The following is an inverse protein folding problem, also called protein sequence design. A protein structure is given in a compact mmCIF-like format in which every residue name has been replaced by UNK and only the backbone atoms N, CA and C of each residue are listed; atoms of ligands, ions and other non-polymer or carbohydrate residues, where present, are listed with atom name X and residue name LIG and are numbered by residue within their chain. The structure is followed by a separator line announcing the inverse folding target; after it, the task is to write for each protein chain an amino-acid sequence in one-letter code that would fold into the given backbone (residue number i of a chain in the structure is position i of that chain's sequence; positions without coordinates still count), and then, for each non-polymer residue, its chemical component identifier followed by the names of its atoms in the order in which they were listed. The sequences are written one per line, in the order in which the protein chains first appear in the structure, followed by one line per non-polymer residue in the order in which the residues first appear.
data_IF_795316098356
#
_entry.id   IF_795316098356
#
_cell.length_a   1.000
_cell.length_b   1.000
_cell.length_c   1.000
_cell.angle_alpha   90.00
_cell.angle_beta   90.00
_cell.angle_gamma   90.00
#
_symmetry.space_group_name_H-M   'P 1'
#
loop_
_entity.id
_entity.type
_entity.pdbx_description
1 polymer ?
#
# COMPACT_ATOMS: atom_id res chain seq x y z
N UNK A 1 35.44 -18.69 13.39
CA UNK A 1 35.35 -18.35 12.65
C UNK A 1 33.91 -19.16 12.55
N UNK A 2 33.24 -19.90 12.77
CA UNK A 2 32.13 -21.04 11.74
C UNK A 2 31.18 -20.61 12.78
N UNK A 3 31.16 -19.59 13.79
CA UNK A 3 30.35 -18.87 14.28
C UNK A 3 29.63 -17.87 13.43
N UNK A 4 30.67 -17.52 12.66
CA UNK A 4 29.56 -16.30 12.33
C UNK A 4 28.77 -16.70 10.82
N UNK A 5 28.77 -17.21 10.53
CA UNK A 5 27.60 -17.81 9.67
C UNK A 5 25.97 -18.21 10.19
N UNK A 6 26.08 -17.92 11.55
CA UNK A 6 24.87 -18.37 12.05
C UNK A 6 23.90 -17.37 12.01
N UNK A 7 24.37 -16.07 12.00
CA UNK A 7 23.48 -14.77 12.16
C UNK A 7 23.17 -14.63 11.09
N UNK A 8 23.07 -14.91 10.12
CA UNK A 8 21.95 -14.80 8.51
C UNK A 8 20.96 -15.02 9.35
N UNK A 9 21.11 -16.50 9.49
CA UNK A 9 19.42 -17.35 9.23
C UNK A 9 18.75 -16.42 10.27
N UNK A 10 18.75 -15.91 10.73
CA UNK A 10 17.59 -14.84 11.89
C UNK A 10 17.12 -13.97 10.48
N UNK A 11 17.69 -13.61 9.87
CA UNK A 11 16.90 -12.58 9.45
C UNK A 11 15.95 -12.59 8.24
N UNK A 12 15.55 -13.72 7.81
CA UNK A 12 15.12 -14.01 6.58
C UNK A 12 13.47 -14.35 7.14
N UNK A 13 13.27 -14.48 8.75
CA UNK A 13 12.05 -15.11 8.50
C UNK A 13 11.15 -14.04 8.81
N UNK A 14 10.62 -13.05 9.03
CA UNK A 14 9.36 -12.52 9.32
C UNK A 14 8.90 -11.30 8.02
N UNK A 15 10.01 -11.86 7.18
CA UNK A 15 9.47 -10.72 5.95
C UNK A 15 7.63 -10.24 5.41
N UNK A 16 7.31 -12.04 5.30
CA UNK A 16 5.91 -11.87 5.21
C UNK A 16 5.07 -10.84 6.47
N UNK A 17 4.82 -11.42 7.39
CA UNK A 17 4.23 -10.37 8.16
C UNK A 17 4.36 -8.76 8.16
N UNK A 18 5.84 -8.49 7.98
CA UNK A 18 5.92 -7.09 7.83
C UNK A 18 5.43 -6.31 6.43
N UNK A 19 5.28 -7.17 5.78
CA UNK A 19 4.58 -6.61 4.42
C UNK A 19 3.80 -5.63 4.49
N UNK A 20 2.53 -6.31 4.90
CA UNK A 20 1.37 -5.39 5.55
C UNK A 20 1.64 -3.89 6.30
N UNK A 21 2.72 -4.06 6.73
CA UNK A 21 2.92 -2.77 7.85
C UNK A 21 3.74 -2.00 7.23
N UNK A 22 4.75 -2.30 5.87
CA UNK A 22 6.15 -1.69 5.91
C UNK A 22 5.41 -0.74 5.17
N UNK A 23 6.21 0.39 5.55
CA UNK A 23 6.05 1.91 4.23
C UNK A 23 5.46 3.17 5.38
N UNK A 24 5.17 3.92 4.33
CA UNK A 24 4.38 5.22 5.19
C UNK A 24 3.27 4.99 5.74
N UNK A 25 2.56 5.51 6.81
CA UNK A 25 1.33 5.14 7.61
C UNK A 25 0.62 5.33 6.05
N UNK A 26 0.14 5.89 5.01
CA UNK A 26 -1.16 6.04 4.34
C UNK A 26 -1.34 4.73 3.58
N UNK A 27 0.15 4.35 3.22
CA UNK A 27 0.32 3.13 2.63
C UNK A 27 -0.03 1.80 3.59
N UNK A 28 0.21 1.95 4.48
CA UNK A 28 -0.17 0.97 5.67
C UNK A 28 -1.70 0.90 5.85
N UNK A 29 -2.60 1.93 5.76
CA UNK A 29 -3.31 2.28 5.93
C UNK A 29 -4.62 1.61 4.84
N UNK A 30 -4.40 2.05 3.41
CA UNK A 30 -4.51 1.75 2.61
C UNK A 30 -4.56 0.00 2.21
N UNK A 31 -3.14 -0.78 2.64
CA UNK A 31 -2.59 -1.95 2.16
C UNK A 31 -4.14 -2.64 2.98
N UNK A 32 -4.17 -1.95 4.41
CA UNK A 32 -5.49 -2.87 5.15
C UNK A 32 -7.03 -2.87 4.75
N UNK A 33 -6.87 -1.70 3.79
CA UNK A 33 -8.14 -1.62 3.38
C UNK A 33 -8.29 -2.63 2.00
N UNK A 34 -7.22 -2.41 1.51
CA UNK A 34 -7.52 -3.15 -0.46
C UNK A 34 -6.99 -4.01 -0.66
N UNK A 35 -6.25 -4.93 0.65
CA UNK A 35 -5.32 -6.68 -0.06
C UNK A 35 -6.68 -7.24 0.51
N UNK A 36 -7.69 -7.09 1.48
CA UNK A 36 -8.73 -8.49 1.38
C UNK A 36 -9.21 -8.45 0.69
N UNK A 37 -9.71 -7.40 -0.11
CA UNK A 37 -10.46 -7.63 -1.74
C UNK A 37 -10.28 -7.52 -2.77
N UNK A 38 -8.89 -7.96 -2.68
CA UNK A 38 -8.29 -8.21 -4.05
C UNK A 38 -8.83 -9.61 -4.86
N UNK A 39 -9.27 -10.28 -3.93
CA UNK A 39 -9.93 -11.67 -5.02
C UNK A 39 -11.53 -11.60 -4.80
N UNK A 40 -12.18 -10.32 -5.08
CA UNK A 40 -13.51 -10.10 -5.16
C UNK A 40 -13.71 -9.93 -6.27
N UNK A 41 -14.89 -9.75 -6.81
CA UNK A 41 -15.35 -9.35 -8.10
C UNK A 41 -15.40 -7.48 -8.43
N UNK A 42 -15.19 -7.25 -6.90
CA UNK A 42 -15.45 -5.83 -6.90
C UNK A 42 -14.46 -4.96 -7.52
N UNK A 43 -14.49 -4.43 -8.61
CA UNK A 43 -13.87 -3.13 -9.17
C UNK A 43 -12.30 -2.35 -8.21
N UNK A 44 -11.43 -2.65 -8.77
CA UNK A 44 -10.21 -2.10 -8.14
C UNK A 44 -10.43 -0.61 -7.95
N UNK A 45 -11.10 0.19 -8.68
CA UNK A 45 -11.39 1.72 -8.18
C UNK A 45 -12.32 1.70 -7.12
N UNK A 46 -13.05 0.98 -7.01
CA UNK A 46 -14.69 0.78 -5.93
C UNK A 46 -13.73 0.42 -4.27
N UNK A 47 -12.71 -0.32 -4.37
CA UNK A 47 -11.95 -0.89 -3.40
C UNK A 47 -10.80 0.05 -2.84
N UNK A 48 -10.09 1.27 -3.74
CA UNK A 48 -9.59 1.99 -3.34
C UNK A 48 -10.33 3.05 -2.84
N UNK A 49 -11.46 3.16 -4.12
CA UNK A 49 -11.60 4.64 -2.95
C UNK A 49 -12.71 4.24 -1.72
N UNK A 50 -13.01 3.16 -1.62
CA UNK A 50 -13.14 3.02 -0.09
C UNK A 50 -12.04 3.03 0.51
N UNK A 51 -10.85 2.41 0.87
CA UNK A 51 -10.08 2.36 1.46
C UNK A 51 -9.47 3.88 1.52
N UNK A 52 -9.58 4.95 0.38
CA UNK A 52 -9.47 6.10 1.04
C UNK A 52 -10.25 6.78 1.69
N UNK A 53 -11.62 6.37 1.63
CA UNK A 53 -12.58 6.87 3.12
C UNK A 53 -12.50 6.69 4.33
N UNK A 54 -12.56 5.41 4.17
CA UNK A 54 -11.38 4.90 6.01
C UNK A 54 -10.17 5.24 6.26
N UNK A 55 -9.60 5.92 5.09
CA UNK A 55 -8.40 6.61 5.63
C UNK A 55 -8.02 7.48 6.07
N UNK A 56 -8.90 8.36 5.89
CA UNK A 56 -8.98 10.05 5.71
C UNK A 56 -8.23 10.59 6.63
N UNK A 57 -8.18 9.75 8.23
CA UNK A 57 -7.45 10.75 8.86
C UNK A 57 -6.08 10.73 8.61
N UNK A 58 -5.55 9.51 8.44
CA UNK A 58 -4.58 9.13 7.67
C UNK A 58 -3.52 10.17 6.41
N UNK A 59 -4.47 10.45 5.66
CA UNK A 59 -4.20 10.68 4.41
C UNK A 59 -4.31 12.71 5.15
N UNK A 60 -5.38 12.69 5.73
CA UNK A 60 -5.13 14.07 6.22
C UNK A 60 -3.84 15.00 6.77
N UNK A 61 -2.99 13.71 7.66
CA UNK A 61 -1.80 13.86 8.42
C UNK A 61 -0.77 13.98 7.76
N UNK A 62 -1.02 12.96 6.23
CA UNK A 62 0.20 13.12 5.09
C UNK A 62 -0.23 14.61 4.40
N UNK A 63 -1.07 15.43 3.94
CA UNK A 63 -1.46 16.49 3.52
C UNK A 63 -0.89 17.15 4.74
N UNK A 64 -0.47 17.63 5.78
CA UNK A 64 -0.36 18.34 6.72
C UNK A 64 0.87 18.07 6.51
N UNK A 65 1.95 17.01 6.45
CA UNK A 65 3.09 16.97 6.01
C UNK A 65 4.01 17.29 5.19
N UNK A 66 3.24 17.93 4.09
CA UNK A 66 3.15 18.18 2.65
C UNK A 66 2.92 19.64 2.61
N UNK A 67 2.77 20.36 3.74
CA UNK A 67 2.29 21.76 3.42
C UNK A 67 2.91 22.80 3.24
N UNK A 68 4.59 22.26 3.14
CA UNK A 68 5.48 22.94 2.67
C UNK A 68 6.04 22.91 1.01
N UNK A 69 5.14 22.05 0.47
CA UNK A 69 5.34 22.05 -0.60
C UNK A 69 4.29 22.94 -1.71
N UNK A 70 4.67 22.88 -3.12
CA UNK A 70 3.50 23.89 -4.03
C UNK A 70 2.45 23.25 -3.99
N UNK A 71 1.41 23.72 -4.31
CA UNK A 71 -0.30 23.14 -3.89
C UNK A 71 -0.27 22.00 -4.93
N UNK A 72 0.20 22.69 -6.10
CA UNK A 72 0.11 22.55 -7.72
C UNK A 72 0.76 20.81 -7.45
N UNK A 73 1.74 20.73 -7.10
CA UNK A 73 2.62 19.33 -6.44
C UNK A 73 2.08 18.31 -5.87
N UNK A 74 1.63 19.30 -5.01
CA UNK A 74 0.41 18.23 -3.83
C UNK A 74 -0.42 17.52 -4.62
N UNK A 75 -1.35 18.02 -5.39
CA UNK A 75 -2.64 17.81 -6.16
C UNK A 75 -1.67 16.77 -6.91
N UNK A 76 -1.05 17.12 -7.64
CA UNK A 76 -0.27 15.77 -8.52
C UNK A 76 0.26 14.83 -8.18
N UNK A 77 1.18 14.79 -6.98
CA UNK A 77 1.14 13.41 -5.55
C UNK A 77 0.00 12.80 -5.75
N UNK A 78 -1.51 13.37 -4.91
CA UNK A 78 -2.21 13.06 -5.17
C UNK A 78 -2.70 11.81 -6.52
N UNK A 79 -3.37 12.55 -7.36
CA UNK A 79 -3.44 11.96 -8.51
C UNK A 79 -2.73 10.55 -9.13
N UNK A 80 -1.66 11.02 -9.30
CA UNK A 80 -0.86 10.07 -9.34
C UNK A 80 -0.33 8.48 -8.37
N UNK A 81 -0.52 9.11 -7.24
CA UNK A 81 -0.77 7.97 -5.93
C UNK A 81 -2.08 7.20 -6.37
N UNK A 82 -3.06 8.03 -6.35
CA UNK A 82 -4.67 7.46 -6.46
C UNK A 82 -4.32 6.65 -8.02
N UNK A 83 -3.62 7.12 -9.18
CA UNK A 83 -3.78 6.19 -10.38
C UNK A 83 -2.54 4.69 -10.02
N UNK A 84 -1.91 4.96 -9.25
CA UNK A 84 -0.92 3.64 -8.78
C UNK A 84 -1.38 3.04 -8.01
N UNK A 85 -2.28 3.03 -7.26
CA UNK A 85 -3.22 2.20 -6.46
C UNK A 85 -4.29 1.70 -7.23
N UNK A 86 -4.78 2.29 -7.70
CA UNK A 86 -5.57 1.98 -8.25
C UNK A 86 -5.44 0.14 -9.67
N UNK A 87 -4.01 0.44 -10.29
CA UNK A 87 -3.40 0.04 -10.97
C UNK A 87 -2.36 -1.02 -10.57
N UNK A 88 -2.27 -0.85 -9.42
CA UNK A 88 -1.84 -1.85 -8.79
C UNK A 88 -2.79 -3.33 -8.17
N UNK A 89 -3.68 -2.34 -8.07
CA UNK A 89 -4.65 -3.45 -7.32
C UNK A 89 -5.47 -4.49 -8.32
N UNK A 90 -5.92 -3.41 -10.09
CA UNK A 90 -5.89 -3.95 -11.04
C UNK A 90 -4.97 -5.33 -11.26
N UNK A 91 -3.73 -4.91 -11.13
CA UNK A 91 -2.85 -5.93 -11.86
C UNK A 91 -3.02 -6.99 -10.40
N UNK A 92 -3.10 -6.87 -9.39
CA UNK A 92 -3.17 -8.15 -8.57
C UNK A 92 -4.13 -8.87 -8.46
N UNK A 93 -6.01 -8.01 -9.14
CA UNK A 93 -6.87 -9.05 -9.15
C UNK A 93 -6.24 -9.71 -10.76
N UNK A 94 -6.16 -9.12 -11.99
CA UNK A 94 -5.94 -10.39 -13.03
C UNK A 94 -4.45 -11.53 -12.06
N UNK A 95 -4.18 -11.08 -11.79
CA UNK A 95 -2.81 -12.26 -11.06
C UNK A 95 -3.72 -13.40 -10.38
N UNK A 96 -4.67 -12.94 -9.62
CA UNK A 96 -5.81 -13.82 -8.80
C UNK A 96 -6.13 -14.41 -9.70
N UNK A 97 -6.92 -14.12 -10.73
CA UNK A 97 -7.46 -15.22 -11.84
C UNK A 97 -6.46 -15.46 -12.74
N UNK A 98 -5.50 -14.95 -12.72
CA UNK A 98 -4.71 -15.89 -13.70
C UNK A 98 -4.07 -17.11 -13.13
N UNK A 99 -4.00 -17.30 -12.27
CA UNK A 99 -3.66 -18.53 -11.19
C UNK A 99 -5.13 -19.84 -11.07
N UNK A 100 -6.26 -19.31 -11.47
CA UNK A 100 -7.22 -19.90 -11.62
C UNK A 100 -7.59 -20.83 -12.60
#
# INVERSE_FOLDING_TARGET
MKWIAMAFVVLAAPVLAEEYSYGPPAAVCLNKYTIPYINTDRPAIEIVDEAYDKCQDVLAQWDKERKSLPPELVVRQDEEFHAFYVHTIEARQKSYTNKK
#
